data_IF_669924877765
#
_entry.id   IF_669924877765
#
_cell.length_a   1.000
_cell.length_b   1.000
_cell.length_c   1.000
_cell.angle_alpha   90.00
_cell.angle_beta   90.00
_cell.angle_gamma   90.00
#
_symmetry.space_group_name_H-M   'P 1'
#
loop_
_entity.id
_entity.type
_entity.pdbx_description
1 polymer ?
#
# COMPACT_ATOMS: atom_id res chain seq x y z
N UNK A 1 19.67 29.67 -35.49
CA UNK A 1 18.71 28.54 -35.51
C UNK A 1 19.30 27.40 -35.31
N UNK A 2 18.49 26.87 -34.25
CA UNK A 2 18.41 25.38 -33.92
C UNK A 2 19.38 24.61 -33.23
N UNK A 3 19.64 25.23 -32.14
CA UNK A 3 20.05 23.96 -30.89
C UNK A 3 19.33 23.22 -30.68
N UNK A 4 19.00 21.98 -29.82
CA UNK A 4 18.72 21.43 -29.62
C UNK A 4 18.39 19.28 -29.90
N UNK A 5 19.57 18.68 -29.66
CA UNK A 5 19.29 17.67 -29.47
C UNK A 5 19.86 17.34 -27.73
N UNK A 6 19.16 17.22 -26.97
CA UNK A 6 19.11 17.02 -25.78
C UNK A 6 18.57 15.53 -25.71
N UNK A 7 18.87 15.03 -25.74
CA UNK A 7 18.41 13.20 -25.06
C UNK A 7 17.97 13.67 -24.02
N UNK A 8 16.88 13.98 -22.87
CA UNK A 8 16.32 13.44 -21.59
C UNK A 8 16.96 12.32 -21.51
N UNK A 9 17.39 11.90 -21.05
CA UNK A 9 17.31 10.46 -20.06
C UNK A 9 16.14 10.89 -19.07
N UNK A 10 14.87 10.26 -19.15
CA UNK A 10 13.82 10.69 -18.46
C UNK A 10 14.48 9.94 -16.83
N UNK A 11 14.56 10.31 -15.64
CA UNK A 11 14.81 9.37 -14.49
C UNK A 11 13.87 8.96 -14.28
N UNK A 12 15.23 7.37 -14.53
CA UNK A 12 13.98 5.94 -14.25
C UNK A 12 12.71 6.52 -12.63
N UNK A 13 11.58 5.76 -13.19
CA UNK A 13 10.47 6.89 -12.75
C UNK A 13 10.74 6.55 -10.88
N UNK A 14 10.82 7.68 -10.54
CA UNK A 14 10.80 8.03 -9.28
C UNK A 14 9.66 7.99 -8.86
N UNK A 15 9.28 6.46 -8.02
CA UNK A 15 8.16 6.18 -7.86
C UNK A 15 7.80 6.54 -6.67
N UNK A 16 7.10 7.82 -7.11
CA UNK A 16 6.08 8.83 -5.60
C UNK A 16 5.14 8.14 -5.76
N UNK A 17 4.21 7.33 -6.56
CA UNK A 17 3.15 7.02 -6.35
C UNK A 17 2.65 5.76 -5.96
N UNK A 18 2.07 4.82 -5.14
CA UNK A 18 1.96 3.35 -4.97
C UNK A 18 0.42 3.27 -5.45
N UNK A 19 0.11 2.12 -6.10
CA UNK A 19 -0.88 1.82 -6.57
C UNK A 19 -1.81 1.05 -5.89
N UNK A 20 -3.28 1.12 -6.09
CA UNK A 20 -3.90 0.79 -5.33
C UNK A 20 -3.74 -1.01 -5.24
N UNK A 21 -3.27 -1.84 -6.39
CA UNK A 21 -2.90 -3.15 -6.39
C UNK A 21 -2.00 -3.16 -5.47
N UNK A 22 -0.47 -2.34 -5.53
CA UNK A 22 0.44 -2.52 -5.15
C UNK A 22 0.57 -2.48 -3.43
N UNK A 23 -0.64 -1.25 -2.97
CA UNK A 23 -1.38 -1.72 -1.18
C UNK A 23 -1.33 -2.73 -0.77
N UNK A 24 -2.65 -3.23 -1.53
CA UNK A 24 -3.61 -4.44 -1.33
C UNK A 24 -2.34 -5.96 -1.13
N UNK A 25 -1.35 -6.03 -2.16
CA UNK A 25 -0.52 -7.00 -2.18
C UNK A 25 0.66 -6.73 -1.16
N UNK A 26 0.94 -5.81 -0.79
CA UNK A 26 1.46 -5.06 0.61
C UNK A 26 0.39 -5.86 1.56
N UNK A 27 -1.01 -5.31 2.04
CA UNK A 27 -1.38 -6.05 2.90
C UNK A 27 -1.74 -7.45 2.99
N UNK A 28 -1.37 -7.85 1.80
CA UNK A 28 -1.71 -9.36 1.95
C UNK A 28 -0.24 -10.32 2.38
N UNK A 29 0.23 -9.58 2.06
CA UNK A 29 2.02 -9.42 2.41
C UNK A 29 1.98 -9.75 3.67
N UNK A 30 1.62 -8.60 4.45
CA UNK A 30 1.64 -8.13 6.19
C UNK A 30 0.90 -9.15 7.16
N UNK A 31 -0.47 -9.30 5.90
CA UNK A 31 -1.31 -10.43 7.03
C UNK A 31 -1.24 -11.73 6.62
N UNK A 32 -0.38 -12.36 5.78
CA UNK A 32 0.15 -13.87 5.51
C UNK A 32 0.68 -14.51 6.57
N UNK A 33 1.27 -14.10 7.56
CA UNK A 33 2.01 -14.82 8.38
C UNK A 33 0.82 -14.96 9.29
N UNK A 34 0.07 -14.09 9.60
CA UNK A 34 -1.11 -14.15 10.55
C UNK A 34 -2.43 -15.44 10.58
N UNK A 35 -2.51 -15.13 8.45
CA UNK A 35 -3.46 -16.03 7.74
C UNK A 35 -2.87 -18.04 7.87
N UNK A 36 -1.45 -17.68 8.12
CA UNK A 36 -1.06 -19.07 7.80
C UNK A 36 -0.80 -19.85 9.37
N UNK A 37 -0.67 -19.02 10.50
CA UNK A 37 -0.86 -19.75 11.91
C UNK A 37 -2.33 -19.73 11.78
N UNK A 38 -3.19 -19.35 11.91
CA UNK A 38 -4.33 -19.42 11.91
C UNK A 38 -5.31 -20.83 11.18
N UNK A 39 -4.78 -20.93 10.03
CA UNK A 39 -5.07 -22.04 9.27
C UNK A 39 -4.20 -23.53 9.48
N UNK A 40 -3.02 -23.02 9.45
CA UNK A 40 -2.13 -24.45 9.82
C UNK A 40 -2.09 -24.60 11.72
N UNK A 41 -2.00 -23.94 12.41
CA UNK A 41 -1.74 -23.87 13.97
C UNK A 41 -3.23 -24.08 14.73
N UNK A 42 -3.99 -22.94 14.25
CA UNK A 42 -5.54 -23.03 14.61
C UNK A 42 -5.45 -22.35 16.07
N UNK A 43 -4.16 -21.72 16.72
CA UNK A 43 -3.68 -20.83 17.74
C UNK A 43 -3.37 -20.13 17.65
N UNK A 44 -3.68 -18.53 16.90
CA UNK A 44 -2.89 -17.44 16.73
C UNK A 44 -1.83 -16.76 17.64
N UNK A 45 -0.73 -16.44 17.63
CA UNK A 45 -0.15 -15.81 18.69
C UNK A 45 0.31 -14.30 18.89
N UNK A 46 0.45 -13.72 19.44
CA UNK A 46 1.05 -12.23 19.54
C UNK A 46 2.10 -11.87 18.75
N UNK A 47 2.55 -12.78 17.73
CA UNK A 47 3.52 -12.43 17.05
C UNK A 47 3.43 -11.91 15.72
N UNK A 48 1.73 -11.63 15.54
CA UNK A 48 1.77 -10.44 14.18
C UNK A 48 1.73 -9.42 14.52
N UNK A 49 1.29 -9.03 15.77
CA UNK A 49 0.74 -7.99 16.29
C UNK A 49 1.25 -6.81 15.49
N UNK A 50 2.81 -6.24 15.25
CA UNK A 50 3.36 -5.27 14.84
C UNK A 50 2.87 -5.66 12.94
N UNK A 51 2.57 -6.45 12.40
CA UNK A 51 2.07 -6.43 11.23
C UNK A 51 0.67 -6.52 10.87
N UNK A 52 -0.24 -6.53 11.95
CA UNK A 52 -1.10 -6.00 11.79
C UNK A 52 -2.07 -4.88 12.14
N UNK A 53 -0.89 -3.59 13.05
CA UNK A 53 -0.68 -2.42 13.37
C UNK A 53 -0.10 -1.70 12.10
N UNK A 54 0.85 -2.36 10.91
CA UNK A 54 1.18 -1.51 10.07
C UNK A 54 0.12 -1.64 9.07
N UNK A 55 -0.57 -3.29 8.42
CA UNK A 55 -1.40 -3.28 7.71
C UNK A 55 -2.88 -2.23 8.06
N UNK A 56 -3.42 -2.13 9.62
CA UNK A 56 -4.25 -1.22 9.80
C UNK A 56 -4.02 0.12 9.24
N UNK A 57 -2.43 0.60 9.49
CA UNK A 57 -2.39 1.79 9.23
C UNK A 57 -2.48 2.53 7.23
N UNK A 58 -1.89 1.10 6.66
CA UNK A 58 -1.87 1.24 5.43
C UNK A 58 -3.57 0.97 4.86
N UNK A 59 -4.05 0.33 5.59
CA UNK A 59 -5.67 0.20 5.18
C UNK A 59 -6.43 1.52 5.24
N UNK A 60 -5.92 2.48 6.40
CA UNK A 60 -6.23 3.48 6.88
C UNK A 60 -6.07 4.54 5.89
N UNK A 61 -4.87 5.00 5.39
CA UNK A 61 -4.25 5.26 4.62
C UNK A 61 -5.04 5.30 3.10
N UNK A 62 -5.09 4.46 2.88
CA UNK A 62 -6.13 3.85 1.69
C UNK A 62 -7.76 4.10 1.43
N UNK A 63 -8.18 4.26 2.31
CA UNK A 63 -9.48 5.06 2.76
C UNK A 63 -9.43 6.47 2.60
N UNK A 64 -8.64 7.12 3.93
CA UNK A 64 -8.74 8.44 4.03
C UNK A 64 -7.76 9.37 3.39
N UNK A 65 -6.54 8.65 2.79
CA UNK A 65 -6.17 9.81 2.39
C UNK A 65 -5.85 9.36 1.24
N UNK A 66 -5.80 8.60 0.26
CA UNK A 66 -5.48 8.47 -1.08
C UNK A 66 -7.25 7.97 -2.00
N UNK A 67 -8.37 8.31 -0.98
CA UNK A 67 -9.72 7.77 -1.55
C UNK A 67 -9.90 6.24 -2.62
N UNK A 68 -9.22 5.60 -2.07
CA UNK A 68 -9.24 4.28 -2.69
C UNK A 68 -10.13 3.50 -2.21
N UNK A 69 -11.40 3.88 -2.25
CA UNK A 69 -12.72 3.24 -1.83
C UNK A 69 -13.63 3.59 -2.66
N UNK A 70 -14.52 2.50 -3.46
CA UNK A 70 -15.64 3.08 -4.51
C UNK A 70 -16.99 3.38 -3.35
N UNK A 71 -17.12 2.96 -2.73
CA UNK A 71 -17.91 3.68 -1.57
C UNK A 71 -18.10 5.12 -1.09
N UNK A 72 -16.99 5.30 -0.70
CA UNK A 72 -16.35 6.73 -0.15
C UNK A 72 -16.10 7.55 -1.26
N UNK A 73 -15.74 7.00 -2.39
CA UNK A 73 -14.81 7.67 -3.43
C UNK A 73 -13.59 8.62 -3.33
N UNK A 74 -13.24 9.27 -4.60
CA UNK A 74 -11.90 9.94 -4.41
C UNK A 74 -12.61 11.15 -3.62
N UNK A 75 -12.03 10.97 -1.98
CA UNK A 75 -12.12 11.90 -1.33
C UNK A 75 -11.36 11.94 0.43
N UNK A 76 -10.82 12.58 0.69
CA UNK A 76 -9.72 12.64 1.80
C UNK A 76 -10.25 12.76 3.31
N UNK A 77 -10.24 12.00 3.86
CA UNK A 77 -11.19 12.17 4.95
C UNK A 77 -9.76 12.67 6.05
N UNK A 78 -10.17 13.75 7.31
CA UNK A 78 -9.27 13.97 8.09
C UNK A 78 -8.11 14.81 7.74
N UNK A 79 -8.32 15.84 8.19
CA UNK A 79 -6.88 16.91 8.36
C UNK A 79 -7.15 17.69 9.82
#
# INVERSE_FOLDING_TARGET
GRALGYTMVLPDEDKYSTTRNEMLDQLAYMLGGRAAEELVFHDPTTGAANDIEKATGTARAMVTQYGMTERLGAIKFGG
#
